data_IF_902460242884
#
_entry.id   IF_902460242884
#
_cell.length_a   1.000
_cell.length_b   1.000
_cell.length_c   1.000
_cell.angle_alpha   90.00
_cell.angle_beta   90.00
_cell.angle_gamma   90.00
#
_symmetry.space_group_name_H-M   'P 1'
#
loop_
_entity.id
_entity.type
_entity.pdbx_description
1 polymer ?
#
# COMPACT_ATOMS: atom_id res chain seq x y z
N UNK A 1 -7.19 -7.08 3.27
CA UNK A 1 -6.28 -6.75 2.76
C UNK A 1 -5.13 -6.61 2.90
N UNK A 2 -3.94 -7.67 2.58
CA UNK A 2 -1.96 -6.98 2.99
C UNK A 2 -2.05 -6.01 2.28
N UNK A 3 -1.28 -5.43 2.42
CA UNK A 3 -0.28 -4.02 2.02
C UNK A 3 0.04 -4.51 0.82
N UNK A 4 0.36 -3.82 0.07
CA UNK A 4 1.55 -4.60 -1.25
C UNK A 4 3.27 -4.81 -1.39
N UNK A 5 3.39 -4.59 0.08
CA UNK A 5 4.07 -5.49 0.66
C UNK A 5 4.23 -6.96 0.14
N UNK A 6 5.20 -8.04 0.81
CA UNK A 6 5.25 -9.34 0.94
C UNK A 6 4.67 -10.00 1.84
N UNK A 7 3.69 -10.62 1.58
CA UNK A 7 2.25 -10.90 2.19
C UNK A 7 2.15 -12.48 2.55
N UNK A 8 3.27 -13.34 1.58
CA UNK A 8 2.93 -14.82 1.94
C UNK A 8 3.49 -15.10 3.40
N UNK A 9 4.53 -14.50 4.28
CA UNK A 9 4.38 -14.78 5.67
C UNK A 9 3.38 -14.58 6.64
N UNK A 10 2.62 -14.08 6.22
CA UNK A 10 1.78 -13.49 6.79
C UNK A 10 -0.15 -14.55 6.41
N UNK A 11 0.09 -14.52 5.45
CA UNK A 11 -1.19 -15.37 4.31
C UNK A 11 -1.13 -17.00 5.58
N UNK A 12 0.90 -17.52 5.64
CA UNK A 12 0.85 -18.99 6.29
C UNK A 12 0.52 -18.40 7.81
N UNK A 13 0.59 -17.37 8.60
CA UNK A 13 0.44 -17.39 9.99
C UNK A 13 -1.83 -17.17 9.92
N UNK A 14 -1.93 -16.87 8.81
CA UNK A 14 -3.74 -16.36 9.36
C UNK A 14 -4.38 -18.13 8.77
N UNK A 15 -3.74 -18.65 8.04
CA UNK A 15 -3.87 -20.03 7.96
C UNK A 15 -3.66 -21.00 9.27
N UNK A 16 -2.83 -20.91 9.73
CA UNK A 16 -2.89 -21.29 10.96
C UNK A 16 -4.14 -20.72 12.13
N UNK A 17 -4.13 -19.31 12.07
CA UNK A 17 -5.37 -18.97 12.89
C UNK A 17 -6.81 -19.51 12.44
N UNK A 18 -7.11 -19.33 10.83
CA UNK A 18 -8.15 -20.50 11.01
C UNK A 18 -8.38 -21.62 11.65
N UNK A 19 -7.37 -22.63 11.09
CA UNK A 19 -7.45 -23.96 11.89
C UNK A 19 -7.51 -23.56 13.64
N UNK A 20 -6.81 -22.44 14.24
CA UNK A 20 -7.34 -22.68 15.83
C UNK A 20 -8.60 -22.07 15.68
N UNK A 21 -8.90 -21.42 14.61
CA UNK A 21 -10.60 -21.06 15.44
C UNK A 21 -11.66 -21.81 15.14
N UNK A 22 -11.34 -22.92 13.92
CA UNK A 22 -12.10 -24.09 13.51
C UNK A 22 -12.03 -25.04 14.51
N UNK A 23 -10.74 -25.52 14.89
CA UNK A 23 -10.23 -26.26 15.92
C UNK A 23 -10.33 -26.53 17.19
N UNK A 24 -9.99 -25.06 17.77
CA UNK A 24 -9.66 -24.75 18.99
C UNK A 24 -10.57 -24.10 19.66
N UNK A 25 -11.73 -22.90 18.69
CA UNK A 25 -12.19 -22.54 19.14
C UNK A 25 -11.66 -20.59 19.35
N UNK A 26 -10.59 -20.60 19.26
CA UNK A 26 -9.19 -19.42 19.33
C UNK A 26 -9.76 -18.73 18.52
N UNK A 27 -10.26 -17.10 18.99
CA UNK A 27 -10.83 -16.26 17.61
C UNK A 27 -9.52 -15.69 16.98
N UNK A 28 -9.80 -15.30 15.76
CA UNK A 28 -9.12 -14.67 14.80
C UNK A 28 -8.58 -13.32 15.40
N UNK A 29 -7.14 -13.22 14.92
CA UNK A 29 -6.94 -12.00 14.95
C UNK A 29 -7.76 -10.34 14.20
N UNK A 30 -8.18 -9.55 15.37
CA UNK A 30 -9.17 -8.52 14.46
C UNK A 30 -8.84 -7.91 13.50
N UNK A 31 -9.88 -7.86 12.31
CA UNK A 31 -9.78 -7.16 11.05
C UNK A 31 -9.31 -5.83 11.20
N UNK A 32 -8.16 -5.70 10.16
CA UNK A 32 -7.29 -4.29 9.89
C UNK A 32 -7.79 -3.65 8.99
N UNK A 33 -9.05 -3.90 8.19
CA UNK A 33 -9.52 -2.88 6.83
C UNK A 33 -9.93 -1.55 7.38
N UNK A 34 -9.88 -0.54 5.93
CA UNK A 34 -9.47 0.70 5.73
C UNK A 34 -11.18 1.12 6.77
N UNK A 35 -11.37 1.81 7.16
CA UNK A 35 -12.50 2.24 7.67
C UNK A 35 -12.77 3.96 7.95
N UNK A 36 -14.09 4.15 7.58
CA UNK A 36 -14.62 6.08 7.05
C UNK A 36 -14.20 6.69 8.73
N UNK A 37 -14.56 5.47 9.96
CA UNK A 37 -14.94 6.00 11.54
C UNK A 37 -13.34 6.47 11.76
N UNK A 38 -12.23 5.84 11.10
CA UNK A 38 -11.40 5.97 11.55
C UNK A 38 -10.57 6.94 10.63
N UNK A 39 -10.97 7.15 9.42
CA UNK A 39 -10.57 8.35 8.64
C UNK A 39 -9.29 7.79 7.65
N UNK A 40 -9.42 6.25 7.66
CA UNK A 40 -8.05 5.44 6.96
C UNK A 40 -8.64 5.17 5.79
N UNK A 41 -9.92 5.02 5.70
CA UNK A 41 -10.59 5.20 4.33
C UNK A 41 -11.31 6.35 3.82
N UNK A 42 -10.77 6.99 2.52
CA UNK A 42 -10.98 8.48 2.70
C UNK A 42 -10.98 8.26 0.69
N UNK A 43 -12.19 9.37 0.09
CA UNK A 43 -12.41 10.08 -1.02
C UNK A 43 -11.04 9.82 -1.94
N UNK A 44 -10.39 9.51 -2.83
CA UNK A 44 -9.45 10.18 -3.51
C UNK A 44 -8.93 11.53 -3.43
N UNK A 45 -9.24 12.29 -3.85
CA UNK A 45 -9.01 13.44 -3.38
C UNK A 45 -8.34 14.04 -2.11
N UNK A 46 -8.99 13.26 -1.33
CA UNK A 46 -8.23 13.61 -0.14
C UNK A 46 -6.92 12.44 0.90
N UNK A 47 -6.73 11.83 -0.25
CA UNK A 47 -4.93 11.29 0.18
C UNK A 47 -4.19 11.99 0.13
N UNK A 48 -3.51 11.89 1.46
CA UNK A 48 -1.94 13.34 1.11
C UNK A 48 -0.63 12.11 1.20
N UNK A 49 -0.27 12.03 -0.17
CA UNK A 49 1.08 11.47 -0.41
C UNK A 49 2.25 12.42 -0.23
N UNK A 50 3.69 12.28 0.89
CA UNK A 50 4.58 12.84 0.39
C UNK A 50 5.07 13.24 -1.29
N UNK A 51 5.94 14.29 -1.02
CA UNK A 51 6.51 14.79 -2.55
C UNK A 51 7.61 13.79 -2.29
N UNK A 52 8.12 12.56 -3.56
CA UNK A 52 8.86 12.17 -3.75
C UNK A 52 9.77 12.46 -4.87
N UNK A 53 11.05 12.64 -4.87
CA UNK A 53 12.09 13.01 -5.64
C UNK A 53 13.45 12.90 -5.76
N UNK A 54 14.07 12.85 -6.76
CA UNK A 54 16.00 12.70 -7.05
C UNK A 54 16.13 11.18 -6.65
N UNK A 55 15.35 10.59 -7.39
CA UNK A 55 15.86 9.12 -7.17
C UNK A 55 15.88 8.38 -8.40
N UNK A 56 16.89 7.28 -8.37
CA UNK A 56 16.95 6.19 -9.37
C UNK A 56 16.64 4.88 -9.47
N UNK A 57 16.52 4.36 -10.54
CA UNK A 57 16.31 2.85 -10.18
C UNK A 57 17.58 2.41 -11.29
N UNK A 58 17.88 0.62 -11.06
CA UNK A 58 19.20 0.06 -11.98
C UNK A 58 18.39 -0.46 -13.22
N UNK A 59 18.11 -0.14 -13.88
CA UNK A 59 17.46 -0.62 -15.40
C UNK A 59 18.53 -1.30 -16.39
N UNK A 60 18.95 -2.51 -16.15
CA UNK A 60 19.99 -3.07 -17.02
C UNK A 60 21.44 -2.37 -16.59
N UNK A 61 21.51 -2.52 -15.17
CA UNK A 61 22.56 -1.73 -14.69
C UNK A 61 22.96 -0.12 -15.05
N UNK A 62 22.02 0.72 -15.44
CA UNK A 62 22.16 1.86 -15.60
C UNK A 62 21.38 2.88 -14.62
N UNK A 63 21.75 3.67 -13.93
CA UNK A 63 20.70 4.34 -13.13
C UNK A 63 20.03 5.17 -14.13
N UNK A 64 18.57 5.07 -13.68
CA UNK A 64 17.62 5.66 -14.75
C UNK A 64 16.95 6.94 -13.77
N UNK A 65 16.77 8.06 -13.74
CA UNK A 65 15.81 8.62 -13.29
C UNK A 65 14.18 8.67 -12.90
N UNK A 66 13.96 8.25 -11.67
CA UNK A 66 12.49 7.87 -11.54
C UNK A 66 11.45 9.46 -11.25
N UNK A 67 10.54 9.62 -12.14
CA UNK A 67 10.23 10.75 -12.02
C UNK A 67 9.90 11.28 -10.92
N UNK A 68 9.49 12.57 -10.75
CA UNK A 68 9.30 13.21 -9.27
C UNK A 68 7.79 12.60 -9.13
N UNK A 69 7.49 12.02 -8.27
CA UNK A 69 6.07 11.16 -7.87
C UNK A 69 5.46 12.67 -7.57
N UNK A 70 4.54 12.78 -8.08
CA UNK A 70 3.34 13.78 -7.94
C UNK A 70 1.60 13.32 -7.81
N UNK A 71 1.05 13.20 -6.79
CA UNK A 71 -0.64 12.36 -6.53
C UNK A 71 -1.59 13.14 -7.28
N UNK A 72 -2.17 12.54 -8.52
CA UNK A 72 -2.94 13.03 -9.32
C UNK A 72 -4.56 12.72 -8.85
N UNK A 73 -4.41 12.40 -7.65
CA UNK A 73 -6.12 12.12 -7.98
C UNK A 73 -7.09 11.77 -9.19
N UNK A 74 -6.04 10.78 -9.72
CA UNK A 74 -6.74 9.99 -11.32
C UNK A 74 -7.32 8.32 -10.48
N UNK A 75 -8.25 8.69 -10.92
CA UNK A 75 -9.34 7.16 -10.38
C UNK A 75 -10.36 6.81 -11.33
N UNK A 76 -10.95 5.90 -11.98
CA UNK A 76 -11.22 5.11 -12.49
C UNK A 76 -13.09 5.39 -11.73
N UNK A 77 -13.91 6.36 -12.22
CA UNK A 77 -15.09 7.13 -11.81
C UNK A 77 -16.05 5.95 -12.03
N UNK A 78 -16.86 5.92 -11.43
CA UNK A 78 -18.30 4.82 -12.03
C UNK A 78 -19.87 5.78 -11.80
N UNK A 79 -20.19 6.39 -12.99
CA UNK A 79 -21.49 6.95 -13.37
C UNK A 79 -22.62 6.34 -12.81
N UNK A 80 -23.77 6.71 -12.03
CA UNK A 80 -24.42 6.15 -11.59
C UNK A 80 -25.64 6.12 -13.02
N UNK A 81 -25.92 4.98 -13.41
CA UNK A 81 -26.76 5.09 -14.81
C UNK A 81 -27.92 4.69 -14.84
N UNK A 82 -29.11 5.22 -15.10
CA UNK A 82 -30.25 4.60 -15.44
C UNK A 82 -30.81 4.25 -16.92
N UNK A 83 -31.14 2.89 -16.52
CA UNK A 83 -31.30 2.48 -17.89
C UNK A 83 -32.57 2.41 -18.07
N UNK A 84 -33.67 2.79 -17.69
CA UNK A 84 -35.01 2.91 -17.59
C UNK A 84 -35.99 2.43 -16.69
N UNK A 85 -37.37 2.54 -17.05
CA UNK A 85 -37.80 1.97 -15.83
C UNK A 85 -38.20 0.71 -15.80
N UNK A 86 -38.25 -0.46 -16.31
CA UNK A 86 -37.91 -1.50 -16.46
C UNK A 86 -37.05 -2.20 -16.24
N UNK A 87 -35.64 -1.57 -15.70
CA UNK A 87 -35.04 -2.03 -15.34
C UNK A 87 -34.58 -1.68 -14.07
N UNK A 88 -34.54 -3.19 -13.01
CA UNK A 88 -33.95 -3.30 -11.72
C UNK A 88 -32.84 -3.37 -11.39
N UNK A 89 -32.12 -1.91 -11.03
CA UNK A 89 -30.81 -2.03 -10.63
C UNK A 89 -30.40 -2.84 -9.62
N UNK A 90 -30.96 -3.22 -8.47
CA UNK A 90 -30.65 -4.09 -7.50
C UNK A 90 -30.27 -5.37 -7.33
N UNK A 91 -30.96 -6.18 -8.72
CA UNK A 91 -30.84 -7.63 -9.30
C UNK A 91 -30.41 -7.61 -10.07
N UNK A 92 -30.05 -6.78 -11.08
CA UNK A 92 -29.59 -6.25 -12.55
C UNK A 92 -30.50 -7.43 -13.60
N UNK A 93 -32.34 -7.26 -13.06
CA UNK A 93 -33.12 -7.97 -13.73
C UNK A 93 -33.90 -7.24 -14.32
N UNK A 94 -34.82 -7.48 -15.35
CA UNK A 94 -35.76 -6.79 -15.60
C UNK A 94 -35.44 -6.81 -17.60
N UNK A 95 -36.11 -5.08 -17.83
CA UNK A 95 -35.17 -4.67 -19.49
C UNK A 95 -34.99 -3.67 -19.43
N UNK A 96 -33.42 -3.52 -19.87
CA UNK A 96 -32.97 -1.93 -20.18
C UNK A 96 -33.87 -1.58 -21.32
N UNK A 97 -34.44 -0.46 -20.99
CA UNK A 97 -35.32 0.20 -22.16
C UNK A 97 -34.93 1.52 -22.77
N UNK A 98 -33.69 2.02 -21.94
CA UNK A 98 -32.68 3.57 -22.64
C UNK A 98 -31.71 3.29 -22.65
N UNK A 99 -31.48 2.97 -24.20
CA UNK A 99 -29.90 2.63 -24.83
C UNK A 99 -29.50 4.15 -25.40
N UNK A 100 -28.62 4.74 -25.90
CA UNK A 100 -27.19 4.41 -24.29
C UNK A 100 -28.55 5.03 -23.01
N UNK A 101 -27.52 4.29 -21.74
CA UNK A 101 -28.51 4.66 -20.50
C UNK A 101 -28.17 6.19 -20.41
N UNK A 102 -28.94 6.74 -19.53
CA UNK A 102 -28.73 8.01 -18.80
C UNK A 102 -27.87 8.26 -17.66
N UNK A 103 -27.01 9.08 -17.85
CA UNK A 103 -26.29 9.56 -16.78
C UNK A 103 -27.21 10.54 -15.83
N UNK A 104 -27.29 10.19 -14.52
CA UNK A 104 -27.86 10.88 -13.56
C UNK A 104 -27.31 11.89 -13.02
N UNK A 105 -25.88 12.56 -13.39
CA UNK A 105 -25.01 13.25 -13.03
C UNK A 105 -24.66 13.21 -11.34
N UNK A 106 -24.62 11.42 -11.27
CA UNK A 106 -24.21 11.53 -10.05
C UNK A 106 -23.23 10.01 -10.23
N UNK A 107 -22.25 9.99 -9.03
CA UNK A 107 -21.32 9.18 -8.97
C UNK A 107 -21.63 8.16 -7.92
N UNK A 108 -20.65 6.28 -7.87
CA UNK A 108 -21.14 5.92 -7.34
C UNK A 108 -19.35 6.37 -6.38
N UNK A 109 -19.31 6.48 -4.70
CA UNK A 109 -18.33 6.53 -4.10
C UNK A 109 -17.21 5.40 -4.27
N UNK A 110 -16.28 5.87 -4.52
CA UNK A 110 -14.60 5.46 -4.82
C UNK A 110 -14.16 6.27 -3.56
N UNK A 111 -13.79 5.56 -2.46
CA UNK A 111 -13.03 4.96 -1.50
C UNK A 111 -11.57 4.39 -1.15
N UNK A 112 -10.42 5.20 -1.14
CA UNK A 112 -9.33 4.23 -0.67
C UNK A 112 -8.57 4.53 0.46
N UNK A 113 -7.23 3.40 0.42
CA UNK A 113 -6.88 3.58 2.21
C UNK A 113 -5.93 5.14 1.52
N UNK A 114 -6.12 5.62 3.23
CA UNK A 114 -5.48 6.62 3.77
C UNK A 114 -3.61 5.83 3.40
N UNK A 115 -2.99 7.20 3.34
CA UNK A 115 -1.35 6.90 3.39
C UNK A 115 -0.82 7.59 4.21
N UNK A 116 0.13 7.07 4.99
CA UNK A 116 0.94 8.11 5.79
C UNK A 116 1.12 9.13 5.57
N UNK A 117 1.51 10.41 5.68
CA UNK A 117 2.10 11.60 4.67
C UNK A 117 3.37 11.68 5.18
N UNK A 118 4.42 11.18 5.93
CA UNK A 118 5.46 10.90 5.93
C UNK A 118 6.47 9.72 5.12
N UNK A 119 5.45 8.64 5.27
CA UNK A 119 6.78 7.88 4.29
C UNK A 119 5.43 6.89 3.01
N UNK A 120 4.22 7.80 2.71
CA UNK A 120 3.49 7.51 1.86
C UNK A 120 2.84 6.10 1.82
N UNK A 121 3.09 5.02 2.92
CA UNK A 121 2.54 3.59 2.84
C UNK A 121 1.31 3.66 3.78
N UNK A 122 0.35 2.40 3.01
CA UNK A 122 -0.83 2.76 4.14
C UNK A 122 -0.94 2.86 4.96
N UNK A 123 -1.98 3.42 5.61
CA UNK A 123 -2.51 3.41 7.48
C UNK A 123 -3.03 2.06 7.52
N UNK A 124 -4.01 1.80 7.17
CA UNK A 124 -4.36 0.20 7.37
C UNK A 124 -4.43 -0.68 6.48
N UNK A 125 -4.49 -1.79 7.25
CA UNK A 125 -4.54 -2.97 6.68
C UNK A 125 -3.82 -3.84 7.66
N UNK A 126 -3.14 -4.73 7.18
CA UNK A 126 -2.25 -5.75 7.72
C UNK A 126 -0.94 -5.02 7.66
N UNK A 127 0.06 -4.72 8.23
CA UNK A 127 1.18 -4.36 7.55
C UNK A 127 2.45 -5.08 8.42
N UNK A 128 3.13 -5.45 7.13
CA UNK A 128 3.98 -6.33 7.39
C UNK A 128 5.30 -5.67 7.72
N UNK A 129 6.33 -6.44 7.97
CA UNK A 129 7.32 -6.02 8.62
C UNK A 129 8.12 -4.53 7.86
N UNK A 130 7.97 -4.86 6.52
CA UNK A 130 8.54 -4.31 5.55
C UNK A 130 8.00 -3.00 5.58
N UNK A 131 6.31 -3.04 5.80
CA UNK A 131 5.20 -1.60 6.04
C UNK A 131 5.66 -0.80 7.31
N UNK A 132 6.25 -2.08 8.02
CA UNK A 132 6.38 -1.35 9.56
C UNK A 132 8.42 -0.70 9.89
N UNK A 133 9.13 -0.79 9.46
CA UNK A 133 10.10 -0.92 8.95
C UNK A 133 10.49 -0.13 7.20
N UNK A 134 10.41 0.41 6.49
CA UNK A 134 10.58 0.85 5.24
C UNK A 134 11.47 0.86 4.97
N UNK A 135 11.56 0.80 3.66
CA UNK A 135 13.01 0.99 2.74
C UNK A 135 12.75 1.99 1.64
N UNK A 136 11.39 2.19 1.69
CA UNK A 136 11.10 3.03 0.86
C UNK A 136 9.28 2.84 0.67
N UNK A 137 8.81 3.69 -0.30
CA UNK A 137 7.46 3.32 -0.44
C UNK A 137 6.60 3.05 -1.77
N UNK A 138 6.21 1.88 -0.85
CA UNK A 138 4.98 0.80 -2.00
C UNK A 138 3.71 1.63 -2.47
N UNK A 139 3.38 1.70 -3.87
CA UNK A 139 2.77 2.10 -4.33
C UNK A 139 1.49 1.38 -4.90
N UNK A 140 0.17 1.22 -4.79
CA UNK A 140 -0.22 0.29 -5.65
C UNK A 140 -0.87 0.70 -6.70
N UNK A 141 -0.02 1.73 -7.42
CA UNK A 141 -0.43 2.10 -8.86
C UNK A 141 0.66 2.41 -9.41
N UNK A 142 0.22 2.96 -11.35
CA UNK A 142 1.71 3.49 -11.62
C UNK A 142 1.13 4.23 -12.72
N UNK A 143 2.07 5.82 -12.45
CA UNK A 143 1.66 6.50 -14.03
C UNK A 143 2.62 6.12 -14.56
N UNK A 144 1.97 5.28 -16.12
CA UNK A 144 2.61 5.10 -17.36
C UNK A 144 3.14 6.49 -18.46
N UNK A 145 4.50 6.37 -18.72
CA UNK A 145 5.20 7.60 -19.33
C UNK A 145 3.94 8.10 -20.78
N UNK A 146 3.42 6.92 -21.27
CA UNK A 146 3.28 6.90 -22.57
C UNK A 146 2.04 7.96 -22.63
N UNK A 147 2.08 8.52 -23.55
CA UNK A 147 1.11 9.48 -23.87
C UNK A 147 -0.66 8.79 -24.32
N UNK A 148 -1.54 9.31 -23.49
CA UNK A 148 -3.12 8.72 -24.06
C UNK A 148 -3.63 7.64 -23.07
N UNK A 149 -2.52 6.70 -22.90
CA UNK A 149 -2.97 5.88 -21.74
C UNK A 149 -2.97 6.46 -20.08
N UNK A 150 -4.87 6.61 -20.19
CA UNK A 150 -5.14 6.93 -18.51
C UNK A 150 -6.01 5.92 -17.58
N UNK A 151 -5.40 4.85 -17.86
CA UNK A 151 -6.54 3.54 -17.49
C UNK A 151 -5.57 3.02 -16.51
N UNK A 152 -5.94 2.59 -15.35
CA UNK A 152 -4.86 2.03 -14.34
C UNK A 152 -5.02 0.78 -14.39
N UNK A 153 -5.30 -0.50 -15.40
CA UNK A 153 -5.51 -1.53 -15.75
C UNK A 153 -4.37 -2.11 -15.43
N UNK A 154 -3.15 -2.11 -15.29
CA UNK A 154 -2.18 -3.31 -14.34
C UNK A 154 -2.12 -3.13 -13.12
N UNK A 155 -2.47 -3.87 -12.01
CA UNK A 155 -2.09 -4.51 -11.02
C UNK A 155 -0.65 -4.27 -10.30
N UNK A 156 0.14 -3.59 -10.97
CA UNK A 156 1.68 -3.34 -10.75
C UNK A 156 1.69 -2.08 -10.16
N UNK A 157 2.39 -2.53 -9.10
CA UNK A 157 2.35 -1.43 -8.04
C UNK A 157 3.89 -0.56 -8.38
N UNK A 158 4.13 0.07 -7.44
CA UNK A 158 5.62 1.12 -7.88
C UNK A 158 6.34 0.71 -6.31
N UNK A 159 7.65 0.84 -6.16
CA UNK A 159 8.67 0.87 -5.12
C UNK A 159 9.78 2.32 -5.36
N UNK A 160 9.15 3.20 -4.75
CA UNK A 160 10.21 4.29 -5.15
C UNK A 160 10.97 4.16 -3.13
N UNK A 161 12.26 4.09 -3.36
CA UNK A 161 13.21 3.85 -2.32
C UNK A 161 13.40 5.13 -1.20
N UNK A 162 13.77 5.01 0.02
CA UNK A 162 14.69 6.42 0.27
C UNK A 162 15.83 7.20 0.48
N UNK A 163 16.03 8.14 0.36
CA UNK A 163 17.24 8.32 0.18
C UNK A 163 17.81 7.77 1.40
N UNK A 164 19.08 7.46 1.72
CA UNK A 164 20.20 6.74 2.33
C UNK A 164 20.24 7.89 3.15
N UNK A 165 20.65 9.32 2.89
CA UNK A 165 20.96 10.44 4.17
C UNK A 165 19.99 11.40 4.17
N UNK A 166 20.17 12.25 5.33
CA UNK A 166 19.37 13.48 5.32
C UNK A 166 19.89 14.65 3.98
N UNK A 167 20.92 14.43 3.90
CA UNK A 167 21.52 15.55 2.98
C UNK A 167 21.53 15.14 1.34
N UNK A 168 21.38 13.68 1.49
CA UNK A 168 20.72 13.49 0.01
C UNK A 168 19.28 13.76 -0.26
N UNK A 169 18.31 13.81 0.41
CA UNK A 169 17.06 14.08 0.57
C UNK A 169 16.58 15.53 0.16
N UNK A 170 17.59 16.13 1.53
CA UNK A 170 17.13 17.83 1.50
C UNK A 170 17.39 18.52 -0.20
N UNK A 171 18.63 17.86 -0.44
CA UNK A 171 19.55 18.09 -2.14
C UNK A 171 18.08 17.76 -2.93
N UNK A 172 17.61 16.61 -3.15
CA UNK A 172 16.31 16.48 -3.79
C UNK A 172 15.23 17.09 -4.08
N UNK A 173 14.93 17.80 -2.32
CA UNK A 173 13.41 18.22 -1.88
C UNK A 173 12.55 16.98 -2.18
N UNK A 174 12.89 15.54 -1.71
CA UNK A 174 12.33 14.43 -1.20
C UNK A 174 11.63 15.07 0.47
N UNK A 175 10.51 15.23 0.33
CA UNK A 175 9.64 15.37 1.44
C UNK A 175 9.43 14.07 2.96
N UNK A 176 10.16 12.72 2.17
CA UNK A 176 10.05 11.54 3.31
C UNK A 176 11.05 11.63 3.92
N UNK A 177 11.66 10.98 5.01
CA UNK A 177 12.43 10.87 5.69
C UNK A 177 13.61 10.24 5.04
N UNK A 178 15.03 10.15 5.24
CA UNK A 178 15.80 9.38 4.82
C UNK A 178 16.01 7.64 5.88
N UNK A 179 16.98 7.58 5.10
CA UNK A 179 16.92 5.75 6.35
C UNK A 179 18.04 6.08 7.80
N UNK A 180 18.83 7.09 7.02
CA UNK A 180 19.77 7.94 8.56
C UNK A 180 18.32 8.37 9.55
N UNK A 181 17.56 9.38 9.10
CA UNK A 181 16.52 9.65 10.28
C UNK A 181 15.65 8.73 10.73
N UNK A 182 15.48 7.61 9.71
CA UNK A 182 14.51 6.70 10.32
C UNK A 182 15.16 5.72 11.67
N UNK A 183 16.55 5.37 11.11
CA UNK A 183 16.87 4.00 12.03
C UNK A 183 18.59 4.83 12.74
N UNK A 184 19.11 5.84 12.66
CA UNK A 184 19.91 6.09 12.68
C UNK A 184 21.25 5.20 11.70
N UNK A 185 21.09 4.28 12.23
CA UNK A 185 22.43 3.01 12.26
C UNK A 185 21.75 1.59 11.51
N UNK A 186 23.00 0.96 10.53
CA UNK A 186 22.61 -0.28 10.16
C UNK A 186 22.02 -1.29 11.81
N UNK A 187 22.48 -0.88 12.69
CA UNK A 187 21.68 -2.02 13.97
C UNK A 187 20.67 -1.30 14.50
N UNK A 188 20.25 0.25 14.13
CA UNK A 188 18.78 0.13 14.08
C UNK A 188 17.94 -0.03 13.41
N UNK A 189 18.46 -0.12 12.02
CA UNK A 189 17.51 -0.58 11.25
C UNK A 189 17.25 -2.14 11.90
N UNK A 190 18.11 -3.24 11.72
CA UNK A 190 18.07 -4.34 12.41
C UNK A 190 16.87 -4.30 13.79
N UNK A 191 16.73 -3.17 14.42
CA UNK A 191 16.03 -3.35 15.84
C UNK A 191 15.12 -2.86 15.33
N UNK A 192 14.75 -2.35 14.54
CA UNK A 192 13.27 -1.35 13.75
C UNK A 192 12.78 -3.41 13.56
N UNK A 193 13.18 -3.44 12.50
CA UNK A 193 12.75 -5.13 11.76
C UNK A 193 12.48 -5.91 12.80
N UNK A 194 13.28 -6.45 13.60
CA UNK A 194 12.95 -6.81 15.03
C UNK A 194 11.97 -6.38 16.07
N UNK A 195 11.72 -5.12 16.08
CA UNK A 195 10.20 -5.28 17.08
C UNK A 195 9.24 -5.25 15.45
N UNK A 196 9.23 -5.12 14.49
CA UNK A 196 8.14 -5.16 13.52
C UNK A 196 7.98 -6.22 13.70
N UNK A 197 8.77 -7.12 13.51
CA UNK A 197 8.41 -8.56 13.51
C UNK A 197 7.94 -9.51 14.84
N UNK A 198 8.30 -9.32 15.77
CA UNK A 198 8.14 -9.71 17.01
C UNK A 198 6.28 -8.71 17.33
N UNK A 199 5.86 -7.81 17.04
CA UNK A 199 4.75 -7.57 17.07
C UNK A 199 3.61 -7.72 16.58
N UNK A 200 4.41 -8.73 15.04
CA UNK A 200 3.39 -9.21 14.18
C UNK A 200 3.26 -10.74 14.86
N UNK A 201 4.33 -11.34 15.37
CA UNK A 201 4.04 -12.67 16.26
C UNK A 201 3.10 -12.51 16.93
N UNK A 202 2.94 -11.82 17.96
CA UNK A 202 2.47 -10.94 19.12
C UNK A 202 0.99 -11.30 18.87
N UNK A 203 1.24 -10.49 17.59
CA UNK A 203 -1.06 -10.29 17.06
C UNK A 203 -1.11 -11.56 16.53
N UNK A 204 -0.23 -12.77 16.72
CA UNK A 204 -0.61 -13.57 15.39
C UNK A 204 -0.75 -13.52 13.81
N UNK A 205 0.00 -12.40 13.36
CA UNK A 205 -0.06 -12.29 12.21
C UNK A 205 1.22 -12.14 11.06
N UNK A 206 2.20 -13.10 11.97
CA UNK A 206 3.72 -13.89 11.48
C UNK A 206 3.82 -15.09 12.41
N UNK A 207 4.59 -15.88 11.94
CA UNK A 207 4.60 -16.98 12.25
C UNK A 207 6.53 -16.59 12.90
N UNK A 208 6.48 -17.27 14.04
CA UNK A 208 8.13 -17.24 14.67
C UNK A 208 9.39 -17.34 13.73
N UNK A 209 8.93 -18.75 12.84
CA UNK A 209 10.27 -19.26 12.02
C UNK A 209 10.38 -18.03 10.99
N UNK A 210 9.24 -17.21 10.65
CA UNK A 210 8.99 -16.54 9.19
C UNK A 210 9.74 -15.55 10.22
N UNK A 211 9.62 -14.43 11.12
CA UNK A 211 9.63 -13.41 11.90
C UNK A 211 11.58 -13.42 11.84
N UNK A 212 12.40 -14.82 12.35
CA UNK A 212 13.72 -15.13 12.26
C UNK A 212 14.12 -14.51 10.98
N UNK A 213 13.43 -15.55 10.04
CA UNK A 213 14.30 -15.54 8.60
C UNK A 213 14.32 -14.10 8.50
N UNK A 214 13.23 -13.18 8.44
CA UNK A 214 13.29 -11.61 8.24
C UNK A 214 14.37 -10.79 8.63
N UNK A 215 14.47 -11.23 10.01
CA UNK A 215 15.91 -10.74 11.23
C UNK A 215 17.01 -11.02 10.50
N UNK A 216 17.21 -12.36 9.89
CA UNK A 216 18.40 -12.91 9.52
C UNK A 216 18.67 -11.80 8.73
N UNK A 217 17.77 -11.63 7.56
CA UNK A 217 17.94 -10.86 6.13
C UNK A 217 18.43 -9.35 6.45
N UNK A 218 17.85 -8.71 7.24
CA UNK A 218 18.06 -7.45 7.77
C UNK A 218 19.49 -7.49 8.08
N UNK A 219 19.64 -8.38 9.07
CA UNK A 219 21.05 -8.78 9.54
C UNK A 219 22.49 -8.73 8.18
N UNK A 220 21.92 -9.86 6.97
CA UNK A 220 22.75 -9.78 6.03
C UNK A 220 22.77 -8.75 4.95
N UNK A 221 21.90 -7.59 5.24
CA UNK A 221 21.76 -6.84 4.51
C UNK A 221 21.99 -5.45 5.00
N UNK A 222 23.08 -4.77 4.10
CA UNK A 222 23.61 -3.31 4.08
C UNK A 222 22.47 -2.41 3.51
N UNK A 223 22.14 -1.55 4.25
CA UNK A 223 20.91 -0.44 4.17
C UNK A 223 21.95 0.83 4.28
N UNK A 224 22.40 0.60 5.50
CA UNK A 224 22.82 1.73 6.25
C UNK A 224 24.54 1.83 5.96
N UNK A 225 25.20 2.63 6.09
CA UNK A 225 26.56 2.92 5.72
C UNK A 225 27.34 2.23 7.16
#
# INVERSE_FOLDING_TARGET
MCNSAHFTDTFRALFIALEDWVVRGTEPPASQVPKVADGTLVPPAKLVYPAMRGLTWSVGGTPTAIPAFDYLARYNGFSLLDFGPQYVPQDESGIATLQPPRDVGRDYAILVPQVDPSTGLARAGIQSVEARAPLGTSIEFNYVATPGITDLSNLTGSFIPFHKTRAARLAAGDARPSLEELYGTQAGYVAAVTQAADALVAGRLLLRRDADALVAKARASSVLP
#
